data_IF_489196994529
#
_entry.id   IF_489196994529
#
_cell.length_a   1.000
_cell.length_b   1.000
_cell.length_c   1.000
_cell.angle_alpha   90.00
_cell.angle_beta   90.00
_cell.angle_gamma   90.00
#
_symmetry.space_group_name_H-M   'P 1'
#
loop_
_entity.id
_entity.type
_entity.pdbx_description
1 polymer ?
#
# COMPACT_ATOMS: atom_id res chain seq x y z
N UNK A 1 4.03 -4.98 -18.59
CA UNK A 1 4.91 -4.52 -17.98
C UNK A 1 4.75 -2.82 -18.07
N UNK A 2 4.24 -2.62 -19.00
CA UNK A 2 4.32 -1.25 -19.77
C UNK A 2 4.19 -0.11 -18.86
N UNK A 3 3.06 -0.45 -17.57
CA UNK A 3 3.08 1.08 -16.60
C UNK A 3 4.46 0.85 -15.64
N UNK A 4 5.58 0.14 -15.78
CA UNK A 4 6.70 0.60 -14.94
C UNK A 4 7.79 1.71 -15.77
N UNK A 5 7.49 1.19 -17.18
CA UNK A 5 8.52 1.51 -17.95
C UNK A 5 7.79 2.89 -18.20
N UNK A 6 6.28 3.26 -18.85
CA UNK A 6 5.85 4.60 -18.54
C UNK A 6 6.22 5.36 -17.18
N UNK A 7 6.03 4.74 -16.07
CA UNK A 7 6.42 5.55 -14.45
C UNK A 7 8.22 5.93 -14.98
N UNK A 8 9.29 5.48 -15.38
CA UNK A 8 10.41 5.51 -15.52
C UNK A 8 10.52 6.81 -16.49
N UNK A 9 9.58 6.95 -17.74
CA UNK A 9 10.06 7.79 -18.62
C UNK A 9 9.40 9.00 -18.32
N UNK A 10 8.42 8.84 -17.03
CA UNK A 10 7.89 10.05 -16.69
C UNK A 10 8.66 10.88 -15.35
N UNK A 11 9.99 9.94 -14.75
CA UNK A 11 10.61 10.42 -14.26
C UNK A 11 12.13 10.71 -14.65
N UNK A 12 12.33 10.71 -16.68
CA UNK A 12 13.20 10.82 -17.16
C UNK A 12 14.49 10.49 -17.10
N UNK A 13 13.86 8.83 -16.52
CA UNK A 13 14.97 7.52 -16.42
C UNK A 13 15.30 7.58 -17.79
N UNK A 14 16.45 7.29 -18.46
CA UNK A 14 17.14 7.25 -19.45
C UNK A 14 16.69 6.19 -20.27
N UNK A 15 16.53 6.31 -21.64
CA UNK A 15 15.76 5.05 -22.21
C UNK A 15 16.51 3.85 -22.35
N UNK A 16 17.90 3.91 -22.31
CA UNK A 16 18.98 2.83 -22.06
C UNK A 16 19.01 2.07 -21.02
N UNK A 17 18.21 2.51 -19.83
CA UNK A 17 18.59 2.16 -18.23
C UNK A 17 17.28 1.07 -18.53
N UNK A 18 15.92 1.72 -19.35
CA UNK A 18 14.74 1.03 -19.37
C UNK A 18 14.77 -0.63 -20.28
N UNK A 19 15.72 0.08 -21.23
CA UNK A 19 15.61 -0.97 -22.00
C UNK A 19 16.49 -2.24 -21.33
N UNK A 20 17.29 -1.82 -20.56
CA UNK A 20 18.54 -2.56 -19.90
C UNK A 20 17.67 -3.56 -18.87
N UNK A 21 16.70 -2.26 -18.31
CA UNK A 21 15.75 -3.63 -17.15
C UNK A 21 14.74 -4.96 -17.97
N UNK A 22 14.50 -4.12 -19.20
CA UNK A 22 13.55 -5.12 -20.09
C UNK A 22 14.00 -6.30 -20.32
N UNK A 23 16.30 -6.16 -20.73
CA UNK A 23 16.67 -6.94 -21.36
C UNK A 23 16.92 -8.25 -19.99
N UNK A 24 16.99 -7.26 -19.09
CA UNK A 24 17.74 -8.10 -17.70
C UNK A 24 15.96 -9.11 -17.29
N UNK A 25 14.91 -8.60 -17.66
CA UNK A 25 13.60 -9.16 -17.19
C UNK A 25 13.29 -8.64 -16.04
N UNK A 26 13.69 -7.25 -15.33
CA UNK A 26 13.34 -6.82 -14.15
C UNK A 26 11.98 -6.51 -13.96
N UNK A 27 11.37 -7.15 -12.84
CA UNK A 27 9.83 -6.68 -12.81
C UNK A 27 9.57 -6.10 -11.31
N UNK A 28 8.27 -5.23 -11.10
CA UNK A 28 8.32 -4.97 -10.56
C UNK A 28 8.20 -5.58 -8.65
N UNK A 29 8.18 -7.29 -8.95
CA UNK A 29 8.03 -8.03 -7.77
C UNK A 29 9.55 -8.11 -7.81
N UNK A 30 10.31 -8.16 -8.95
CA UNK A 30 11.75 -8.10 -8.92
C UNK A 30 12.82 -7.00 -8.15
N UNK A 31 12.18 -5.91 -8.25
CA UNK A 31 12.65 -4.66 -7.73
C UNK A 31 12.13 -4.33 -6.41
N UNK A 32 11.29 -5.11 -5.97
CA UNK A 32 11.00 -5.40 -4.08
C UNK A 32 12.04 -6.34 -3.46
N UNK A 33 12.45 -7.34 -4.23
CA UNK A 33 13.83 -8.46 -3.55
C UNK A 33 15.17 -8.02 -3.57
N UNK A 34 15.23 -6.66 -4.57
CA UNK A 34 16.69 -6.35 -4.90
C UNK A 34 17.24 -5.27 -3.38
N UNK A 35 18.11 -5.10 -3.88
CA UNK A 35 19.12 -4.74 -2.76
C UNK A 35 19.56 -3.08 -3.07
N UNK A 36 19.60 -2.49 -2.21
CA UNK A 36 19.86 -0.58 -2.96
C UNK A 36 21.11 -0.56 -3.88
N UNK A 37 22.15 -1.63 -3.18
CA UNK A 37 23.37 -1.38 -3.95
C UNK A 37 22.70 -2.32 -5.42
N UNK A 38 22.07 -2.98 -5.65
CA UNK A 38 21.97 -3.60 -7.08
C UNK A 38 20.70 -2.82 -7.95
N UNK A 39 19.90 -1.76 -7.18
CA UNK A 39 19.33 -0.64 -7.65
C UNK A 39 19.99 0.52 -8.34
N UNK A 40 20.94 0.92 -7.51
CA UNK A 40 21.62 1.93 -7.78
C UNK A 40 22.81 1.49 -8.90
N UNK A 41 22.94 0.25 -9.86
CA UNK A 41 23.04 0.27 -11.04
C UNK A 41 22.25 0.37 -12.05
N UNK A 42 21.13 0.35 -12.17
CA UNK A 42 19.88 1.08 -12.84
C UNK A 42 19.58 2.61 -12.58
N UNK A 43 19.20 2.34 -11.57
CA UNK A 43 18.83 3.98 -10.37
C UNK A 43 20.04 4.89 -9.79
N UNK A 44 21.00 5.47 -10.27
CA UNK A 44 22.01 6.31 -9.58
C UNK A 44 21.20 7.47 -8.32
N UNK A 45 20.23 7.93 -8.61
CA UNK A 45 19.39 8.86 -8.45
C UNK A 45 18.93 8.22 -7.17
N UNK A 46 19.40 8.58 -5.31
CA UNK A 46 18.28 7.79 -4.08
C UNK A 46 17.16 8.00 -4.22
N UNK A 47 16.22 9.24 -4.67
CA UNK A 47 15.32 9.75 -4.67
C UNK A 47 13.88 8.73 -6.11
N UNK A 48 14.91 8.11 -7.22
CA UNK A 48 14.32 7.67 -8.05
C UNK A 48 14.23 6.09 -7.38
N UNK A 49 15.22 5.28 -6.76
CA UNK A 49 15.09 4.33 -6.44
C UNK A 49 13.74 3.94 -5.51
N UNK A 50 13.88 5.13 -4.58
CA UNK A 50 12.34 5.38 -3.45
C UNK A 50 10.98 5.73 -3.72
N UNK A 51 10.85 6.08 -4.72
CA UNK A 51 9.62 6.19 -6.33
C UNK A 51 9.05 4.86 -6.74
N UNK A 52 10.12 4.43 -7.29
CA UNK A 52 10.25 3.15 -8.16
C UNK A 52 10.03 2.27 -6.90
N UNK A 53 10.56 1.56 -5.57
CA UNK A 53 10.14 0.81 -4.75
C UNK A 53 8.55 1.27 -4.00
N UNK A 54 8.42 2.96 -3.92
CA UNK A 54 6.89 3.34 -3.32
C UNK A 54 5.95 2.48 -4.58
N UNK A 55 6.23 3.17 -5.88
CA UNK A 55 5.28 2.41 -6.92
C UNK A 55 5.11 1.03 -6.86
N UNK A 56 5.63 0.08 -6.80
CA UNK A 56 6.14 -1.35 -6.66
C UNK A 56 5.30 -1.76 -5.66
N UNK A 57 5.62 -1.28 -4.44
CA UNK A 57 4.46 -1.35 -3.42
C UNK A 57 2.83 -0.74 -3.83
N UNK A 58 2.87 0.33 -4.07
CA UNK A 58 1.12 0.57 -4.42
C UNK A 58 0.93 -0.40 -5.28
N UNK A 59 1.70 -0.91 -6.32
CA UNK A 59 1.33 -1.45 -7.03
C UNK A 59 1.13 -3.02 -7.24
N UNK A 60 1.44 -3.55 -5.87
CA UNK A 60 1.36 -4.80 -5.35
C UNK A 60 0.58 -5.12 -4.32
N UNK A 61 -0.09 -3.42 -3.90
CA UNK A 61 -1.25 -3.31 -3.23
C UNK A 61 -2.16 -3.60 -4.24
N UNK A 62 -2.77 -4.33 -4.95
CA UNK A 62 -4.25 -4.21 -5.62
C UNK A 62 -5.39 -3.66 -4.66
N UNK A 63 -5.75 -2.41 -5.46
CA UNK A 63 -7.31 -2.78 -4.16
C UNK A 63 -8.23 -3.67 -3.85
N UNK A 64 -8.34 -5.30 -4.01
CA UNK A 64 -8.13 -6.24 -4.12
C UNK A 64 -7.79 -6.89 -2.83
N UNK A 65 -6.25 -6.83 -2.44
CA UNK A 65 -5.65 -7.17 -1.27
C UNK A 65 -6.33 -6.27 -0.08
N UNK A 66 -6.62 -5.11 -0.13
CA UNK A 66 -6.81 -4.20 0.77
C UNK A 66 -8.59 -4.37 1.05
N UNK A 67 -9.25 -4.65 -0.35
CA UNK A 67 -10.75 -5.33 -0.08
C UNK A 67 -10.72 -6.62 0.86
N UNK A 68 -9.58 -7.63 0.34
CA UNK A 68 -9.39 -9.20 1.17
C UNK A 68 -9.28 -8.73 2.52
N UNK A 69 -8.12 -7.74 3.18
CA UNK A 69 -7.80 -7.33 4.27
C UNK A 69 -9.29 -6.85 5.00
N UNK A 70 -10.37 -6.14 4.55
CA UNK A 70 -11.19 -5.47 5.15
C UNK A 70 -12.18 -6.61 5.36
N UNK A 71 -12.35 -7.57 4.09
CA UNK A 71 -13.24 -8.63 4.51
C UNK A 71 -12.80 -9.59 5.51
N UNK A 72 -11.49 -10.29 5.38
CA UNK A 72 -10.70 -10.66 6.86
C UNK A 72 -11.20 -10.55 8.45
N UNK A 73 -11.06 -9.15 7.98
CA UNK A 73 -11.09 -8.38 9.11
C UNK A 73 -12.97 -8.50 9.90
N UNK A 74 -13.45 -8.50 9.18
CA UNK A 74 -15.11 -8.45 9.29
C UNK A 74 -15.33 -9.84 9.37
N UNK A 75 -14.80 -11.24 9.06
CA UNK A 75 -15.13 -12.61 8.89
C UNK A 75 -14.58 -12.56 10.33
N UNK A 76 -13.35 -11.71 10.87
CA UNK A 76 -12.90 -12.50 12.33
C UNK A 76 -13.84 -11.79 13.20
N UNK A 77 -14.40 -10.98 13.17
CA UNK A 77 -15.25 -10.14 14.04
C UNK A 77 -16.78 -11.05 13.79
N UNK A 78 -17.40 -11.50 13.53
CA UNK A 78 -18.67 -12.02 13.15
C UNK A 78 -18.03 -13.39 13.58
N UNK A 79 -17.24 -14.03 13.68
CA UNK A 79 -16.74 -15.09 13.80
C UNK A 79 -16.21 -15.26 15.51
N UNK A 80 -16.23 -14.13 16.03
CA UNK A 80 -15.78 -13.99 17.63
C UNK A 80 -17.23 -13.51 18.23
N UNK A 81 -18.40 -12.92 17.61
CA UNK A 81 -19.50 -12.74 17.49
C UNK A 81 -20.68 -14.16 18.26
N UNK A 82 -20.01 -14.91 17.60
CA UNK A 82 -20.63 -16.49 17.69
C UNK A 82 -21.03 -16.90 19.26
N UNK A 83 -20.18 -17.00 19.83
CA UNK A 83 -19.57 -17.61 20.87
C UNK A 83 -19.80 -16.34 22.23
N UNK A 84 -20.34 -15.30 22.41
CA UNK A 84 -20.71 -13.90 23.05
C UNK A 84 -21.86 -14.43 23.48
N UNK A 85 -22.87 -15.40 23.33
CA UNK A 85 -23.70 -15.28 24.77
C UNK A 85 -23.48 -15.22 26.03
N UNK A 86 -23.58 -14.30 26.68
CA UNK A 86 -23.60 -13.81 27.88
C UNK A 86 -22.26 -12.97 28.44
N UNK A 87 -22.63 -11.73 28.54
CA UNK A 87 -21.58 -10.72 29.38
C UNK A 87 -20.94 -10.07 28.86
N UNK A 88 -21.33 -8.77 28.36
CA UNK A 88 -21.01 -7.14 28.31
C UNK A 88 -21.88 -6.55 27.96
N UNK A 89 -21.50 -6.03 29.95
CA UNK A 89 -22.16 -4.48 30.11
C UNK A 89 -21.49 -3.28 29.84
N UNK A 90 -22.67 -2.98 28.46
CA UNK A 90 -22.67 -1.70 27.62
C UNK A 90 -21.38 -0.61 28.40
N UNK A 91 -20.44 -0.71 27.91
CA UNK A 91 -19.69 0.54 29.01
C UNK A 91 -20.36 1.73 28.03
N UNK A 92 -20.91 2.97 28.47
CA UNK A 92 -21.53 3.82 27.38
C UNK A 92 -20.28 4.84 27.00
N UNK A 93 -20.28 4.78 25.69
CA UNK A 93 -19.01 5.82 25.37
C UNK A 93 -19.16 7.58 25.97
N UNK A 94 -17.87 8.02 26.74
CA UNK A 94 -18.38 9.38 26.83
C UNK A 94 -18.64 10.24 25.81
N UNK A 95 -18.50 10.01 24.52
CA UNK A 95 -18.85 11.28 23.77
C UNK A 95 -20.35 11.08 23.43
N UNK A 96 -21.28 10.13 24.15
CA UNK A 96 -22.24 10.32 23.65
C UNK A 96 -23.41 11.03 24.77
N UNK A 97 -22.76 11.11 25.85
CA UNK A 97 -23.12 11.50 27.23
C UNK A 97 -23.02 13.34 27.43
N UNK A 98 -22.03 13.78 26.48
CA UNK A 98 -22.07 15.01 26.79
C UNK A 98 -23.16 15.82 26.23
N UNK A 99 -23.70 17.02 26.99
CA UNK A 99 -24.96 17.72 26.83
C UNK A 99 -24.36 18.81 25.82
N UNK A 100 -23.29 18.96 25.51
CA UNK A 100 -23.04 20.12 24.49
C UNK A 100 -22.08 19.23 23.70
N UNK A 101 -22.59 19.72 22.23
CA UNK A 101 -22.01 19.39 20.89
C UNK A 101 -21.34 20.33 20.56
N UNK A 102 -20.20 20.79 20.12
CA UNK A 102 -19.07 21.90 19.11
C UNK A 102 -19.99 21.48 17.65
N UNK A 103 -20.96 22.42 17.32
CA UNK A 103 -21.48 22.31 16.14
C UNK A 103 -20.32 23.40 15.09
N UNK A 104 -19.56 23.38 13.94
CA UNK A 104 -19.13 24.39 13.15
C UNK A 104 -19.92 24.77 12.20
N UNK A 105 -20.34 26.02 12.12
CA UNK A 105 -21.40 26.84 11.07
C UNK A 105 -20.62 27.11 9.79
N UNK A 106 -20.47 26.29 8.81
CA UNK A 106 -19.88 26.60 7.37
C UNK A 106 -20.60 27.81 6.71
#
# INVERSE_FOLDING_TARGET
MDGLCDFLRLRNVPEETIQQLEKDKIDPNVLLVMTDAQLTTYLPSYGDRLAVLGYCRRKGNCPVARKSKLFERLKAKISRSGDREHLSEKVPSRNAQKSERKIEMG
#
